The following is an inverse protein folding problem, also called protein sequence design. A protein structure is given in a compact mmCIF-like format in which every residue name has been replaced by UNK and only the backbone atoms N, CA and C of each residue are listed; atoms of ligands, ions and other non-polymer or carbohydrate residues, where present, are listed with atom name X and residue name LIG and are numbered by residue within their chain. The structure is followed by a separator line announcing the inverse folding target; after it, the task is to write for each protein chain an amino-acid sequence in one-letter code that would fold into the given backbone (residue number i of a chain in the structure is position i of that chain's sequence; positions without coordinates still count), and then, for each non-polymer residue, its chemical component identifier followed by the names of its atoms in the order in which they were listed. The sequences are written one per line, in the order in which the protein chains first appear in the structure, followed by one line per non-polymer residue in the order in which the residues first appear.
data_IF_223953503002
#
_entry.id   IF_223953503002
#
_cell.length_a   1.000
_cell.length_b   1.000
_cell.length_c   1.000
_cell.angle_alpha   90.00
_cell.angle_beta   90.00
_cell.angle_gamma   90.00
#
_symmetry.space_group_name_H-M   'P 1'
#
loop_
_entity.id
_entity.type
_entity.pdbx_description
1 polymer ?
#
# COMPACT_ATOMS: atom_id res chain seq x y z
N UNK A 1 -4.85 4.24 6.21
CA UNK A 1 -3.00 3.68 6.62
C UNK A 1 -2.56 4.92 6.91
N UNK A 2 -1.93 5.55 7.51
CA UNK A 2 -0.65 6.26 7.88
C UNK A 2 0.23 6.38 6.52
N UNK A 3 0.28 7.79 6.23
CA UNK A 3 1.14 8.55 5.15
C UNK A 3 2.50 8.62 6.23
N UNK A 4 3.59 8.64 5.49
CA UNK A 4 5.00 9.04 6.06
C UNK A 4 5.28 10.11 5.39
N UNK A 5 5.67 9.40 4.06
CA UNK A 5 6.55 10.34 2.68
C UNK A 5 5.75 10.04 1.35
N UNK A 6 5.78 10.77 0.65
CA UNK A 6 5.37 10.79 -0.58
C UNK A 6 6.69 11.63 -1.91
N UNK A 7 6.94 10.77 -3.01
CA UNK A 7 7.90 11.47 -3.99
C UNK A 7 8.12 10.81 -5.34
N UNK A 8 9.24 11.38 -5.94
CA UNK A 8 9.91 10.89 -6.96
C UNK A 8 11.05 10.35 -7.26
N UNK A 9 11.15 9.53 -7.70
CA UNK A 9 12.35 9.06 -8.22
C UNK A 9 13.27 9.21 -9.69
N UNK A 10 14.41 8.94 -9.37
CA UNK A 10 14.84 8.75 -11.16
C UNK A 10 15.22 7.24 -11.13
N UNK A 11 15.06 6.55 -10.03
CA UNK A 11 15.13 5.01 -9.96
C UNK A 11 14.36 4.38 -8.71
N UNK A 12 14.03 3.15 -8.86
CA UNK A 12 14.14 2.32 -7.60
C UNK A 12 14.76 2.89 -6.44
N UNK A 13 14.41 3.14 -5.48
CA UNK A 13 15.58 3.41 -4.26
C UNK A 13 15.66 2.19 -3.58
N UNK A 14 15.11 0.68 -3.83
CA UNK A 14 15.08 -0.55 -2.80
C UNK A 14 15.51 -1.19 -3.93
N UNK A 15 15.61 -0.93 -5.50
CA UNK A 15 16.49 -1.62 -6.49
C UNK A 15 16.92 -0.88 -7.18
N UNK A 16 18.26 -0.14 -6.99
CA UNK A 16 19.05 1.06 -7.93
C UNK A 16 19.52 0.78 -9.25
N UNK A 17 19.57 -0.79 -9.28
CA UNK A 17 20.68 -1.60 -9.97
C UNK A 17 19.31 -1.48 -11.20
N UNK A 18 18.35 -2.10 -11.04
CA UNK A 18 17.30 -2.69 -12.04
C UNK A 18 17.33 -4.44 -12.42
N UNK A 19 18.56 -4.90 -11.65
CA UNK A 19 18.62 -6.08 -12.17
C UNK A 19 18.54 -6.95 -10.74
N UNK A 20 17.85 -8.33 -11.63
CA UNK A 20 16.88 -9.02 -10.46
C UNK A 20 17.74 -9.36 -9.73
N UNK A 21 18.09 -9.46 -8.09
CA UNK A 21 18.80 -9.59 -7.12
C UNK A 21 19.39 -8.47 -6.71
N UNK A 22 19.24 -7.73 -7.11
CA UNK A 22 20.42 -6.01 -6.75
C UNK A 22 19.28 -5.06 -5.02
N UNK A 23 18.29 -6.16 -4.61
CA UNK A 23 17.52 -5.41 -3.95
C UNK A 23 18.49 -5.09 -2.62
N UNK A 24 17.98 -3.84 -2.12
CA UNK A 24 19.17 -3.61 -0.83
C UNK A 24 18.53 -4.51 0.59
N UNK A 25 18.36 -5.50 0.94
CA UNK A 25 18.05 -6.49 2.11
C UNK A 25 18.86 -6.09 2.90
N UNK A 26 18.34 -5.93 4.38
CA UNK A 26 18.61 -5.49 5.07
C UNK A 26 19.49 -4.29 5.48
N UNK A 27 19.45 -3.71 4.63
CA UNK A 27 19.73 -1.78 3.90
C UNK A 27 18.54 -0.88 4.38
N UNK A 28 19.25 0.48 4.00
CA UNK A 28 18.13 1.75 3.93
C UNK A 28 18.03 1.61 2.42
N UNK A 29 16.93 1.91 1.82
CA UNK A 29 16.65 2.14 0.53
C UNK A 29 17.61 3.41 0.09
N UNK A 30 17.98 3.10 -1.00
CA UNK A 30 19.28 3.95 -1.67
C UNK A 30 18.41 5.56 -1.95
N UNK A 31 17.99 6.16 -1.38
CA UNK A 31 17.25 7.48 -1.49
C UNK A 31 17.55 8.73 -2.99
N UNK A 32 19.24 8.56 -1.85
CA UNK A 32 19.73 9.57 -2.46
C UNK A 32 20.58 9.05 -3.90
N UNK A 33 21.31 7.99 -4.05
CA UNK A 33 21.66 7.42 -5.12
C UNK A 33 20.74 7.23 -6.37
N UNK A 34 19.03 7.00 -6.06
CA UNK A 34 18.13 7.14 -7.06
C UNK A 34 17.62 8.49 -7.38
N UNK A 35 18.25 9.32 -6.85
CA UNK A 35 17.44 10.83 -6.83
C UNK A 35 16.37 11.03 -6.38
N UNK A 36 15.81 10.63 -5.22
CA UNK A 36 14.69 10.85 -4.77
C UNK A 36 14.58 12.34 -4.80
N UNK A 37 13.20 12.77 -4.62
CA UNK A 37 12.67 14.45 -4.57
C UNK A 37 11.67 14.16 -3.34
N UNK A 38 11.41 14.65 -2.63
CA UNK A 38 10.12 14.66 -1.69
C UNK A 38 9.13 15.72 -1.86
N UNK A 39 7.92 15.02 -1.73
CA UNK A 39 6.90 16.44 -2.65
C UNK A 39 5.88 15.98 -0.90
N UNK A 40 5.81 15.33 -0.04
CA UNK A 40 5.52 15.28 1.98
C UNK A 40 6.46 14.38 2.56
N UNK A 41 7.10 14.87 3.42
CA UNK A 41 7.84 14.27 4.77
C UNK A 41 7.60 14.22 5.97
N UNK A 42 7.33 13.67 6.59
CA UNK A 42 6.37 13.72 8.04
C UNK A 42 6.77 12.22 8.54
N UNK A 43 7.46 12.32 9.70
CA UNK A 43 8.53 11.43 9.98
C UNK A 43 7.61 10.73 11.06
N UNK A 44 6.69 11.64 11.58
CA UNK A 44 5.69 10.89 12.93
C UNK A 44 4.56 10.15 11.78
N UNK A 45 3.98 10.49 10.20
CA UNK A 45 3.23 10.03 9.96
C UNK A 45 1.86 10.51 10.17
N UNK A 46 1.10 10.93 9.23
CA UNK A 46 -0.28 11.19 9.13
C UNK A 46 -1.72 10.12 8.49
N UNK A 47 -2.75 10.23 9.46
CA UNK A 47 -3.70 9.38 8.83
C UNK A 47 -4.66 9.64 7.99
N UNK A 48 -4.72 8.86 6.84
CA UNK A 48 -5.11 9.44 6.06
C UNK A 48 -6.29 8.24 5.32
N UNK A 49 -7.68 8.24 5.22
CA UNK A 49 -8.93 7.79 5.02
C UNK A 49 -9.68 8.06 3.71
N UNK A 50 -9.11 6.69 2.71
CA UNK A 50 -9.46 6.96 1.55
C UNK A 50 -10.64 6.08 1.61
N UNK A 51 -11.39 6.96 0.85
CA UNK A 51 -12.66 6.75 0.14
C UNK A 51 -13.18 6.75 -1.16
N UNK A 52 -14.33 6.06 -1.56
CA UNK A 52 -14.70 5.99 -3.19
C UNK A 52 -14.83 7.37 -3.42
N UNK A 53 -14.09 7.95 -4.53
CA UNK A 53 -14.40 9.48 -5.03
C UNK A 53 -13.92 10.85 -3.85
N UNK A 54 -13.17 10.05 -2.43
CA UNK A 54 -12.98 11.06 -1.87
C UNK A 54 -11.84 11.48 -2.26
N UNK A 55 -10.98 12.99 -1.59
CA UNK A 55 -9.77 13.46 -1.59
C UNK A 55 -9.36 13.58 -0.18
N UNK A 56 -8.29 12.92 -0.01
CA UNK A 56 -7.62 13.21 1.22
C UNK A 56 -6.09 14.15 0.85
N UNK A 57 -6.62 15.51 1.97
CA UNK A 57 -5.45 16.32 1.87
C UNK A 57 -4.78 16.23 2.89
N UNK A 58 -3.22 16.05 2.99
CA UNK A 58 -2.31 16.26 4.09
C UNK A 58 -2.17 17.43 4.13
N UNK A 59 -1.48 17.35 5.69
CA UNK A 59 -1.21 18.98 6.32
C UNK A 59 0.43 19.86 5.41
N UNK A 60 -0.36 20.46 5.19
CA UNK A 60 0.76 21.33 4.13
C UNK A 60 2.28 21.59 4.88
N UNK A 61 1.88 21.74 5.95
CA UNK A 61 3.25 22.07 6.90
C UNK A 61 4.34 21.08 6.79
N UNK A 62 4.12 19.75 5.76
CA UNK A 62 5.01 18.64 5.65
C UNK A 62 5.30 18.20 3.92
N UNK A 63 4.69 19.64 3.49
CA UNK A 63 4.50 19.51 1.84
C UNK A 63 6.24 20.29 1.18
N UNK A 64 6.62 19.72 0.47
CA UNK A 64 7.77 20.78 -0.43
C UNK A 64 7.32 20.29 -1.95
N UNK A 65 7.66 21.19 -2.65
CA UNK A 65 8.37 21.40 -3.93
C UNK A 65 9.37 20.48 -4.44
N UNK A 66 8.85 19.29 -5.04
CA UNK A 66 9.31 18.50 -5.43
C UNK A 66 10.63 19.76 -6.42
N UNK A 67 12.06 18.71 -6.61
CA UNK A 67 12.86 19.30 -7.55
C UNK A 67 12.40 19.40 -9.12
N UNK A 68 12.92 20.13 -9.96
CA UNK A 68 12.51 20.40 -11.44
C UNK A 68 13.17 18.67 -12.00
N UNK A 69 12.49 18.16 -12.67
CA UNK A 69 12.65 16.44 -13.64
C UNK A 69 11.94 15.53 -14.25
N UNK A 70 12.45 14.82 -14.24
CA UNK A 70 11.32 13.94 -15.73
C UNK A 70 11.28 12.04 -14.69
N UNK A 71 10.51 12.20 -13.97
CA UNK A 71 10.25 11.09 -12.80
C UNK A 71 10.04 9.73 -13.04
N UNK A 72 10.37 9.04 -13.45
CA UNK A 72 9.95 7.67 -13.99
C UNK A 72 9.24 6.88 -13.08
N UNK A 73 9.44 7.06 -11.70
CA UNK A 73 9.20 6.25 -10.45
C UNK A 73 8.39 7.41 -9.34
N UNK A 74 6.96 6.95 -9.06
CA UNK A 74 6.62 7.54 -7.62
C UNK A 74 6.65 6.72 -6.50
N UNK A 75 6.81 7.68 -5.36
CA UNK A 75 7.46 6.54 -4.06
C UNK A 75 6.37 6.88 -3.41
N UNK A 76 5.99 5.81 -2.53
CA UNK A 76 5.47 6.37 -1.09
C UNK A 76 5.43 5.79 0.34
N UNK A 77 5.87 5.88 1.45
CA UNK A 77 6.23 5.29 2.45
C UNK A 77 4.89 5.62 3.44
N UNK A 78 4.01 3.99 3.60
CA UNK A 78 2.70 4.14 4.80
C UNK A 78 2.94 2.74 5.55
N UNK A 79 2.03 3.02 6.42
CA UNK A 79 1.91 2.00 7.75
C UNK A 79 1.66 0.59 7.04
N UNK A 80 2.61 -0.31 7.12
CA UNK A 80 1.68 -2.00 7.17
C UNK A 80 0.69 -2.37 7.50
N UNK A 81 0.03 -1.38 8.44
CA UNK A 81 -1.34 -1.89 9.01
C UNK A 81 -2.03 -0.71 8.18
N UNK A 82 -3.47 -1.57 7.46
CA UNK A 82 -4.68 -1.25 6.70
C UNK A 82 -5.23 -1.51 7.62
N UNK A 83 -5.96 -0.15 7.93
CA UNK A 83 -7.58 0.42 8.64
C UNK A 83 -8.27 -0.21 7.43
N UNK A 84 -9.37 -1.16 7.43
CA UNK A 84 -10.19 -1.58 6.11
C UNK A 84 -11.37 -1.54 6.91
N UNK A 85 -12.68 -1.07 6.12
CA UNK A 85 -14.13 -0.76 6.32
C UNK A 85 -14.86 -0.80 4.95
N UNK A 86 -15.48 -2.10 4.78
CA UNK A 86 -16.00 -2.12 3.92
C UNK A 86 -17.57 -2.92 4.28
N UNK A 87 -18.26 -3.48 2.84
CA UNK A 87 -19.51 -4.32 2.82
C UNK A 87 -19.46 -5.08 1.66
N UNK A 88 -20.00 -6.39 1.66
CA UNK A 88 -20.10 -7.16 0.73
C UNK A 88 -21.51 -7.61 -0.04
N UNK A 89 -22.11 -7.85 -0.44
CA UNK A 89 -23.08 -7.89 -1.21
C UNK A 89 -24.69 -6.99 -1.93
N UNK A 90 -25.50 -7.31 -1.93
CA UNK A 90 -26.20 -8.45 -1.26
C UNK A 90 -25.54 -9.74 -2.28
N UNK A 91 -25.37 -10.88 -1.64
CA UNK A 91 -24.76 -12.08 -2.32
C UNK A 91 -26.50 -13.56 -1.58
N UNK A 92 -26.81 -14.20 -2.34
CA UNK A 92 -28.07 -15.10 -2.29
C UNK A 92 -26.94 -16.56 -1.60
N UNK A 93 -27.23 -16.20 -0.14
CA UNK A 93 -27.21 -17.37 0.76
C UNK A 93 -28.44 -18.30 1.24
N UNK A 94 -28.85 -19.28 1.28
CA UNK A 94 -29.78 -20.59 1.21
C UNK A 94 -30.90 -20.08 0.85
N UNK A 95 -31.18 -19.28 -0.49
CA UNK A 95 -32.23 -18.29 -0.71
C UNK A 95 -32.30 -16.88 -0.55
N UNK A 96 -31.95 -16.68 0.78
CA UNK A 96 -31.86 -14.96 1.02
C UNK A 96 -30.84 -14.31 1.18
N UNK A 97 -31.04 -12.96 0.45
CA UNK A 97 -29.84 -12.08 0.18
C UNK A 97 -29.51 -11.43 1.19
N UNK A 98 -28.18 -12.10 1.19
CA UNK A 98 -27.38 -11.43 2.60
C UNK A 98 -26.04 -10.66 2.10
N UNK A 99 -25.91 -9.26 3.55
CA UNK A 99 -24.91 -8.47 3.21
C UNK A 99 -24.15 -8.78 4.35
N UNK A 100 -22.51 -9.04 4.32
CA UNK A 100 -21.80 -8.80 5.44
C UNK A 100 -20.99 -7.75 5.41
N UNK A 101 -20.78 -7.31 6.70
CA UNK A 101 -19.62 -6.47 6.74
C UNK A 101 -18.59 -6.46 7.63
N UNK A 102 -17.28 -5.58 7.22
CA UNK A 102 -16.39 -6.12 8.62
C UNK A 102 -16.58 -5.99 9.58
N UNK A 103 -15.96 -6.38 10.50
CA UNK A 103 -16.15 -6.39 12.25
C UNK A 103 -14.74 -5.29 12.58
N UNK A 104 -14.72 -5.52 13.76
CA UNK A 104 -13.50 -4.48 14.57
C UNK A 104 -12.22 -5.46 14.71
N UNK A 105 -12.66 -6.91 14.58
CA UNK A 105 -11.56 -8.07 14.34
C UNK A 105 -10.85 -8.61 12.99
N UNK A 106 -9.94 -8.51 12.86
CA UNK A 106 -9.36 -9.00 11.74
C UNK A 106 -9.95 -10.21 10.86
N UNK A 107 -10.08 -10.17 9.65
CA UNK A 107 -10.34 -11.65 9.45
C UNK A 107 -12.07 -12.14 9.48
N UNK A 108 -12.97 -11.49 10.52
CA UNK A 108 -13.94 -11.55 10.87
C UNK A 108 -14.80 -10.85 10.08
N UNK A 109 -16.56 -11.42 9.71
CA UNK A 109 -17.36 -10.76 8.97
C UNK A 109 -19.00 -10.82 9.77
N UNK A 110 -19.63 -10.12 9.85
CA UNK A 110 -20.89 -9.95 10.42
C UNK A 110 -22.20 -9.84 9.70
N UNK A 111 -23.41 -10.67 9.58
CA UNK A 111 -24.00 -9.77 8.83
C UNK A 111 -24.99 -9.09 9.20
N UNK A 112 -25.06 -9.24 10.65
CA UNK A 112 -25.87 -7.50 11.66
C UNK A 112 -24.52 -6.51 11.16
N UNK A 113 -25.59 -5.62 10.71
CA UNK A 113 -24.60 -3.89 10.56
C UNK A 113 -24.76 -3.50 11.66
N UNK A 114 -24.79 -3.54 13.02
CA UNK A 114 -24.53 -3.22 13.74
C UNK A 114 -23.17 -3.14 14.72
N UNK A 115 -22.98 -4.55 14.08
CA UNK A 115 -21.31 -4.74 14.25
C UNK A 115 -20.42 -4.26 13.10
N UNK A 116 -20.79 -3.36 12.37
CA UNK A 116 -20.14 -2.84 11.03
C UNK A 116 -19.01 -2.14 11.70
N UNK A 117 -17.71 -2.69 11.45
CA UNK A 117 -16.40 -2.00 12.25
C UNK A 117 -15.22 -1.44 11.49
N UNK A 118 -13.97 -0.94 11.54
CA UNK A 118 -12.88 -1.13 11.44
C UNK A 118 -12.26 -2.09 11.52
N UNK A 119 -11.68 -3.31 10.77
CA UNK A 119 -10.63 -3.69 10.97
C UNK A 119 -9.16 -3.37 10.86
N UNK A 120 -8.05 -3.79 11.35
CA UNK A 120 -7.03 -3.74 10.69
C UNK A 120 -5.86 -5.03 10.49
N UNK A 121 -5.89 -4.85 9.16
CA UNK A 121 -4.96 -6.02 8.29
C UNK A 121 -3.77 -5.29 8.16
N UNK A 122 -3.16 -5.99 9.16
CA UNK A 122 -1.62 -5.98 8.72
C UNK A 122 -0.65 -6.77 7.76
N UNK A 123 -0.05 -6.18 6.51
CA UNK A 123 0.76 -6.51 5.75
C UNK A 123 2.16 -7.58 6.23
N UNK A 124 2.37 -8.68 6.35
CA UNK A 124 2.84 -9.09 7.16
C UNK A 124 3.81 -9.75 6.22
N UNK A 125 3.51 -10.09 4.41
CA UNK A 125 4.32 -11.16 3.91
C UNK A 125 4.03 -10.51 2.71
N UNK A 126 4.61 -10.43 1.40
CA UNK A 126 4.66 -10.44 0.38
C UNK A 126 4.78 -11.91 -0.42
N UNK A 127 3.47 -12.67 -1.23
CA UNK A 127 3.55 -13.53 -1.76
C UNK A 127 4.67 -14.24 -2.55
N UNK A 128 6.00 -13.45 -2.74
CA UNK A 128 7.23 -14.30 -3.06
C UNK A 128 8.17 -13.72 -1.81
N UNK A 129 7.96 -13.48 -0.33
CA UNK A 129 8.36 -13.73 0.67
C UNK A 129 8.61 -12.16 1.43
N UNK A 130 9.08 -11.85 2.05
CA UNK A 130 9.19 -10.84 3.23
C UNK A 130 10.23 -9.66 2.58
N UNK A 131 10.97 -9.74 1.35
CA UNK A 131 12.22 -8.61 0.92
C UNK A 131 11.48 -7.86 0.09
N UNK A 132 10.66 -7.94 -1.22
CA UNK A 132 9.77 -7.45 -1.72
C UNK A 132 9.25 -8.22 -2.60
N UNK A 133 7.95 -7.60 -3.12
CA UNK A 133 7.05 -8.11 -4.17
C UNK A 133 7.61 -7.47 -5.40
N UNK A 134 8.42 -8.50 -6.18
CA UNK A 134 9.07 -8.23 -7.63
C UNK A 134 7.52 -8.90 -8.84
N UNK A 135 6.62 -9.16 -8.53
CA UNK A 135 6.00 -9.91 -9.11
C UNK A 135 4.63 -8.02 -9.78
N UNK A 136 5.08 -8.06 -10.79
CA UNK A 136 4.92 -6.51 -11.24
C UNK A 136 3.09 -6.71 -11.32
N UNK A 137 2.56 -6.17 -10.13
CA UNK A 137 0.97 -5.67 -10.22
C UNK A 137 0.74 -4.42 -10.84
N UNK A 138 0.46 -4.79 -12.07
CA UNK A 138 -0.47 -3.77 -13.24
C UNK A 138 -1.40 -3.24 -12.77
N UNK A 139 -1.33 -1.59 -12.45
CA UNK A 139 -1.83 -1.16 -12.28
C UNK A 139 -2.31 -0.09 -12.92
N UNK A 140 -3.35 0.74 -12.84
CA UNK A 140 -3.41 1.92 -13.95
C UNK A 140 -2.42 2.65 -13.68
N UNK A 141 -1.36 3.53 -14.97
CA UNK A 141 -0.64 3.89 -15.18
C UNK A 141 0.46 3.68 -15.32
N UNK A 142 1.17 2.02 -14.89
CA UNK A 142 1.97 1.29 -14.54
C UNK A 142 2.26 0.11 -13.63
N UNK A 143 3.48 -0.33 -13.04
CA UNK A 143 3.74 -1.69 -12.63
C UNK A 143 3.88 -0.73 -10.74
N UNK A 144 3.72 -1.44 -10.05
CA UNK A 144 4.22 -1.50 -8.55
C UNK A 144 5.35 -2.43 -7.97
N UNK A 145 6.58 -1.86 -7.46
CA UNK A 145 7.26 -2.69 -6.72
C UNK A 145 7.22 -2.21 -5.17
N UNK A 146 6.70 -3.60 -4.01
CA UNK A 146 6.57 -2.90 -2.75
C UNK A 146 7.78 -3.72 -1.76
N UNK A 147 8.17 -2.90 -0.50
CA UNK A 147 9.39 -3.10 0.49
C UNK A 147 8.93 -3.17 1.72
N UNK A 148 8.77 -4.09 2.35
CA UNK A 148 8.63 -4.18 3.84
C UNK A 148 9.87 -3.71 4.17
N UNK A 149 9.39 -3.03 5.26
CA UNK A 149 10.34 -1.60 6.20
C UNK A 149 10.50 -2.30 7.58
N UNK A 150 11.63 -2.48 8.11
CA UNK A 150 11.65 -2.19 9.46
C UNK A 150 11.23 -0.79 10.50
N UNK A 151 11.85 -0.68 11.50
CA UNK A 151 11.23 -0.07 12.55
C UNK A 151 12.52 1.62 12.17
N UNK A 152 13.98 1.09 11.95
CA UNK A 152 15.14 1.53 11.05
C UNK A 152 14.17 2.33 9.89
N UNK A 153 13.67 1.53 9.04
CA UNK A 153 13.85 2.04 7.38
C UNK A 153 14.29 1.07 6.67
N UNK A 154 15.01 -0.22 7.71
CA UNK A 154 15.81 -0.77 6.08
C UNK A 154 14.74 -2.02 5.45
N UNK A 155 15.04 -1.98 4.10
CA UNK A 155 14.27 -2.86 3.68
C UNK A 155 14.46 -4.62 4.71
N UNK A 156 13.45 -5.13 4.85
CA UNK A 156 13.42 -6.72 5.63
C UNK A 156 13.89 -7.61 4.74
N UNK A 157 14.97 -8.25 5.46
CA UNK A 157 16.04 -9.33 4.83
C UNK A 157 15.09 -10.64 5.14
N UNK A 158 14.97 -10.84 3.34
CA UNK A 158 13.92 -12.78 3.22
C UNK A 158 14.58 -13.69 4.41
N UNK A 159 14.21 -14.27 5.24
CA UNK A 159 14.02 -15.52 5.51
C UNK A 159 13.43 -16.60 5.06
N UNK A 160 13.72 -17.38 4.03
CA UNK A 160 12.83 -18.53 3.66
C UNK A 160 12.38 -19.53 4.19
N UNK A 161 12.60 -19.33 5.74
CA UNK A 161 11.95 -20.64 6.42
C UNK A 161 10.98 -19.95 7.19
N UNK A 162 10.25 -18.23 6.97
CA UNK A 162 9.69 -18.12 7.92
C UNK A 162 7.82 -17.84 7.39
N UNK A 163 7.01 -18.30 8.22
CA UNK A 163 6.06 -18.42 7.15
C UNK A 163 5.38 -17.13 6.97
N UNK A 164 5.80 -15.96 8.21
CA UNK A 164 5.41 -14.39 8.13
C UNK A 164 6.98 -14.23 8.88
N UNK A 165 6.80 -12.59 8.01
CA UNK A 165 8.08 -11.53 8.27
C UNK A 165 7.84 -11.43 9.44
N UNK A 166 9.07 -10.59 10.22
CA UNK A 166 8.80 -9.91 11.33
C UNK A 166 9.48 -8.81 11.91
N UNK A 167 9.14 -8.09 12.39
CA UNK A 167 10.13 -6.36 12.90
C UNK A 167 9.67 -5.39 11.50
N UNK A 168 8.63 -5.76 10.48
CA UNK A 168 8.26 -5.02 9.59
C UNK A 168 6.94 -3.94 10.34
N UNK A 169 7.33 -2.61 10.09
CA UNK A 169 6.56 -1.39 10.55
C UNK A 169 6.06 -0.39 9.58
N UNK A 170 6.67 -0.39 8.28
CA UNK A 170 6.26 0.71 7.46
C UNK A 170 6.21 -0.49 5.86
N UNK A 171 5.64 0.05 5.08
CA UNK A 171 5.89 -0.08 3.49
C UNK A 171 6.38 0.86 2.72
N UNK A 172 6.86 0.36 1.97
CA UNK A 172 7.62 1.64 0.48
C UNK A 172 7.47 1.04 -0.63
N UNK A 173 5.89 1.81 -1.17
CA UNK A 173 5.72 1.47 -2.54
C UNK A 173 6.11 2.20 -3.64
N UNK A 174 6.47 1.68 -4.99
CA UNK A 174 7.64 2.35 -5.56
C UNK A 174 6.86 2.14 -6.95
N UNK A 175 6.01 2.89 -7.46
CA UNK A 175 5.31 2.83 -8.35
C UNK A 175 6.18 3.26 -9.89
N UNK A 176 6.23 2.00 -11.13
CA UNK A 176 6.90 2.66 -12.27
C UNK A 176 5.77 2.82 -13.23
N UNK A 177 6.20 4.16 -13.26
CA UNK A 177 4.60 5.00 -14.09
C UNK A 177 5.40 4.76 -15.83
N UNK A 178 3.95 3.79 -16.63
CA UNK A 178 4.29 3.81 -17.72
C UNK A 178 4.54 5.28 -18.82
N UNK A 179 4.43 6.61 -17.98
CA UNK A 179 4.78 7.86 -18.35
C UNK A 179 5.39 8.64 -17.24
N UNK A 180 6.62 9.16 -17.51
CA UNK A 180 7.00 9.91 -16.53
C UNK A 180 6.62 10.96 -16.16
N UNK A 181 6.84 11.27 -14.71
CA UNK A 181 6.36 12.76 -14.61
C UNK A 181 6.83 13.94 -14.61
N UNK A 182 6.82 14.64 -15.59
CA UNK A 182 7.71 16.23 -15.70
C UNK A 182 7.00 16.93 -14.96
N UNK A 183 8.34 16.99 -13.79
CA UNK A 183 8.02 18.56 -12.82
C UNK A 183 9.14 19.53 -13.40
N UNK A 184 8.12 20.69 -13.70
CA UNK A 184 9.12 22.11 -14.45
C UNK A 184 8.32 23.14 -13.22
N UNK A 185 9.72 24.43 -13.39
CA UNK A 185 9.29 25.46 -13.08
C UNK A 185 7.72 26.03 -12.81
N UNK A 186 7.00 25.51 -13.43
CA UNK A 186 5.26 26.05 -13.59
C UNK A 186 4.24 24.90 -13.19
N UNK A 187 4.93 23.56 -12.42
CA UNK A 187 4.12 22.78 -11.65
C UNK A 187 3.49 23.36 -9.97
N UNK A 188 2.04 23.33 -10.49
CA UNK A 188 1.95 24.32 -8.98
C UNK A 188 1.31 23.41 -7.81
N UNK A 189 1.43 21.58 -8.37
CA UNK A 189 0.62 20.78 -7.18
C UNK A 189 0.41 19.58 -8.13
N UNK A 190 0.79 18.46 -7.48
CA UNK A 190 0.92 17.27 -7.59
C UNK A 190 -1.20 16.53 -7.37
N UNK A 191 -1.29 15.23 -7.67
CA UNK A 191 -2.34 14.87 -7.34
C UNK A 191 -2.18 13.27 -7.61
N UNK A 192 -1.98 12.77 -6.34
CA UNK A 192 -2.17 11.35 -6.48
C UNK A 192 -3.16 10.88 -6.99
N UNK A 193 -4.00 9.67 -7.15
CA UNK A 193 -4.95 9.10 -7.55
C UNK A 193 -5.07 7.54 -6.85
N UNK A 194 -5.86 7.61 -5.46
CA UNK A 194 -5.72 6.22 -5.42
C UNK A 194 -7.48 5.55 -5.61
N UNK A 195 -7.39 4.37 -6.34
CA UNK A 195 -8.43 3.62 -6.94
C UNK A 195 -8.60 2.06 -5.72
N UNK A 196 -9.57 2.97 -5.07
CA UNK A 196 -10.35 1.86 -3.45
C UNK A 196 -11.49 1.19 -4.10
N UNK A 197 -11.83 1.83 -4.87
CA UNK A 197 -13.48 0.90 -5.63
C UNK A 197 -13.04 -0.10 -6.08
N UNK A 198 -13.51 -1.83 -5.89
CA UNK A 198 -13.58 -2.82 -5.94
C UNK A 198 -11.76 -3.21 -5.98
N UNK A 199 -10.61 -2.61 -5.08
CA UNK A 199 -9.57 -2.65 -5.55
C UNK A 199 -8.77 -2.60 -4.11
N UNK A 200 -9.22 -2.32 -3.13
CA UNK A 200 -8.69 -1.59 -1.92
C UNK A 200 -9.04 -2.80 -0.85
N UNK A 201 -9.84 -4.05 -0.88
CA UNK A 201 -9.61 -4.96 -0.12
C UNK A 201 -10.38 -6.36 -1.18
N UNK A 202 -9.81 -7.32 -0.33
CA UNK A 202 -10.03 -8.63 -0.67
C UNK A 202 -11.33 -9.10 0.13
N UNK A 203 -12.19 -10.08 -0.22
CA UNK A 203 -13.29 -10.64 0.06
C UNK A 203 -13.75 -12.08 -0.27
N UNK A 204 -12.78 -13.18 0.25
CA UNK A 204 -13.13 -14.50 0.41
C UNK A 204 -13.72 -15.35 1.09
N UNK A 205 -14.73 -16.44 0.34
CA UNK A 205 -15.03 -17.39 1.80
C UNK A 205 -14.37 -18.24 2.09
N UNK A 206 -14.24 -18.23 3.76
CA UNK A 206 -13.60 -18.97 4.29
C UNK A 206 -13.83 -20.58 4.43
N UNK A 207 -14.98 -21.27 3.56
CA UNK A 207 -15.28 -22.42 3.64
C UNK A 207 -15.29 -22.98 2.14
N UNK A 208 -15.24 -24.33 2.47
CA UNK A 208 -15.09 -24.87 0.97
C UNK A 208 -16.61 -25.83 1.18
N UNK A 209 -17.45 -24.56 0.41
CA UNK A 209 -18.80 -25.14 0.68
C UNK A 209 -20.08 -23.62 0.24
N UNK A 210 -21.11 -23.28 0.35
CA UNK A 210 -22.04 -22.50 0.02
C UNK A 210 -21.21 -21.41 1.36
N UNK A 211 -20.89 -19.49 1.21
CA UNK A 211 -20.28 -19.47 1.25
C UNK A 211 -21.17 -18.64 2.40
N UNK A 212 -20.71 -19.41 3.83
CA UNK A 212 -21.50 -18.45 5.46
C UNK A 212 -20.90 -17.64 6.10
N UNK A 213 -19.78 -17.34 5.66
CA UNK A 213 -18.71 -16.57 5.78
C UNK A 213 -17.75 -15.49 4.98
N UNK A 214 -17.15 -14.37 5.33
CA UNK A 214 -16.63 -13.69 4.17
C UNK A 214 -15.43 -13.58 4.93
N UNK A 215 -14.26 -13.29 4.80
CA UNK A 215 -13.12 -12.34 5.56
C UNK A 215 -13.10 -11.34 4.13
N UNK A 216 -12.11 -10.36 5.15
CA UNK A 216 -12.11 -9.06 4.47
C UNK A 216 -10.19 -9.08 4.82
N UNK A 217 -9.83 -8.35 3.59
CA UNK A 217 -8.21 -8.45 4.36
C UNK A 217 -8.34 -7.71 3.30
N UNK A 218 -6.85 -7.02 3.59
CA UNK A 218 -6.28 -5.92 2.42
C UNK A 218 -5.57 -6.50 1.19
N UNK A 219 -5.99 -7.26 0.14
CA UNK A 219 -6.09 -8.16 -0.63
C UNK A 219 -4.74 -7.87 -1.47
#
# INVERSE_FOLDING_TARGET
VTVYKMGFCLKDPGDPDGASGSILAGELPDYDGSGCTWTYDNETGESAVFSSGGVVELNPAFASSPAVGNYPHAVMIISKDFKIKGSYGPIPISGTDTTFYSTTTFQQSDTNSSNYGVTTAPLTTFWSGCTASTEENTVVGGTIDAYLLDSAGKIIVDNSNLEECSGQEKLLGVMNMDSAVNITPATNGLKMTFKVENNGMSVTCNESGPCTSLVFDSG
#
